data_IF_112531942265
#
_entry.id   IF_112531942265
#
_cell.length_a   1.000
_cell.length_b   1.000
_cell.length_c   1.000
_cell.angle_alpha   90.00
_cell.angle_beta   90.00
_cell.angle_gamma   90.00
#
_symmetry.space_group_name_H-M   'P 1'
#
loop_
_entity.id
_entity.type
_entity.pdbx_description
1 polymer ?
#
# COMPACT_ATOMS: atom_id res chain seq x y z
N UNK A 1 -1.89 -9.03 -16.18
CA UNK A 1 -2.15 -10.30 -14.69
C UNK A 1 -1.82 -8.90 -13.70
N UNK A 2 -2.74 -9.32 -12.66
CA UNK A 2 -2.60 -8.81 -11.33
C UNK A 2 -1.44 -9.46 -10.42
N UNK A 3 -0.06 -8.78 -11.04
CA UNK A 3 0.90 -9.18 -10.04
C UNK A 3 0.36 -9.19 -8.54
N UNK A 4 0.14 -10.62 -8.14
CA UNK A 4 0.32 -10.96 -6.85
C UNK A 4 1.14 -10.63 -5.74
N UNK A 5 1.12 -9.32 -5.89
CA UNK A 5 2.32 -8.59 -4.68
C UNK A 5 2.34 -9.81 -3.26
N UNK A 6 3.55 -10.57 -3.38
CA UNK A 6 3.74 -11.79 -2.06
C UNK A 6 3.23 -10.85 -1.01
N UNK A 7 2.79 -11.10 -0.38
CA UNK A 7 2.23 -10.18 1.23
C UNK A 7 3.68 -10.14 1.89
N UNK A 8 4.39 -8.58 2.03
CA UNK A 8 5.12 -8.62 2.28
C UNK A 8 5.26 -9.10 3.70
N UNK A 9 6.87 -8.93 4.04
CA UNK A 9 6.71 -9.30 5.76
C UNK A 9 6.44 -9.27 6.52
N UNK A 10 6.39 -7.99 6.53
CA UNK A 10 4.76 -7.23 7.36
C UNK A 10 3.56 -7.61 7.77
N UNK A 11 2.95 -7.93 6.45
CA UNK A 11 1.65 -8.08 5.94
C UNK A 11 1.51 -9.36 6.97
N UNK A 12 2.52 -10.56 6.72
CA UNK A 12 2.53 -12.15 7.47
C UNK A 12 2.71 -11.75 8.63
N UNK A 13 3.92 -10.91 9.39
CA UNK A 13 3.71 -11.04 10.56
C UNK A 13 2.64 -10.04 11.66
N UNK A 14 1.86 -8.90 10.39
CA UNK A 14 0.57 -8.16 10.96
C UNK A 14 -0.71 -9.22 11.07
N UNK A 15 -0.52 -10.20 10.49
CA UNK A 15 -1.86 -11.91 9.82
C UNK A 15 -0.87 -12.83 11.64
N UNK A 16 0.20 -12.85 12.38
CA UNK A 16 0.26 -13.57 12.96
C UNK A 16 -0.02 -13.21 14.82
N UNK A 17 0.07 -11.36 14.64
CA UNK A 17 -0.39 -10.57 15.68
C UNK A 17 -1.81 -10.05 15.91
N UNK A 18 -2.93 -9.91 14.74
CA UNK A 18 -4.06 -9.30 14.68
C UNK A 18 -4.74 -10.13 13.93
N UNK A 19 -6.06 -10.16 13.96
CA UNK A 19 -7.31 -10.84 13.05
C UNK A 19 -7.03 -10.50 11.72
N UNK A 20 -7.46 -11.13 10.59
CA UNK A 20 -7.07 -11.39 9.08
C UNK A 20 -7.78 -10.07 8.90
N UNK A 21 -9.00 -9.79 9.16
CA UNK A 21 -9.58 -8.36 9.19
C UNK A 21 -9.36 -7.27 9.17
N UNK A 22 -8.32 -7.36 10.17
CA UNK A 22 -7.37 -5.86 10.48
C UNK A 22 -6.19 -6.21 9.33
N UNK A 23 -5.60 -7.11 8.70
CA UNK A 23 -4.75 -6.96 7.89
C UNK A 23 -5.23 -6.74 6.50
N UNK A 24 -6.33 -6.84 5.84
CA UNK A 24 -6.98 -6.75 5.00
C UNK A 24 -7.17 -4.99 4.92
N UNK A 25 -7.86 -4.90 6.11
CA UNK A 25 -8.26 -3.17 6.16
C UNK A 25 -6.69 -2.36 5.96
N UNK A 26 -5.74 -2.71 6.67
CA UNK A 26 -4.42 -2.25 6.73
C UNK A 26 -4.09 -2.26 5.06
N UNK A 27 -4.00 -3.06 4.40
CA UNK A 27 -4.28 -3.37 2.97
C UNK A 27 -4.92 -2.33 2.00
N UNK A 28 -5.89 -2.49 2.13
CA UNK A 28 -6.84 -1.76 1.63
C UNK A 28 -6.39 0.14 1.76
N UNK A 29 -6.06 0.21 3.41
CA UNK A 29 -5.68 1.31 3.49
C UNK A 29 -4.75 2.20 2.96
N UNK A 30 -3.35 1.15 2.56
CA UNK A 30 -2.35 1.57 1.62
C UNK A 30 -2.60 1.75 0.77
N UNK A 31 -3.27 0.76 -0.09
CA UNK A 31 -3.79 1.12 -1.37
C UNK A 31 -4.48 2.68 -2.03
N UNK A 32 -5.52 2.77 -0.86
CA UNK A 32 -6.13 3.89 -0.69
C UNK A 32 -5.33 5.57 -0.82
N UNK A 33 -4.56 5.32 0.02
CA UNK A 33 -3.40 6.47 0.20
C UNK A 33 -2.54 6.58 -1.25
N UNK A 34 -2.32 5.45 -1.76
CA UNK A 34 -1.30 5.00 -3.25
C UNK A 34 -2.63 6.24 -4.33
N UNK A 35 -3.86 5.63 -4.21
CA UNK A 35 -4.55 6.18 -5.02
C UNK A 35 -4.78 7.70 -4.71
N UNK A 36 -4.97 8.04 -3.77
CA UNK A 36 -5.29 9.62 -2.90
C UNK A 36 -4.00 10.42 -3.48
N UNK A 37 -2.82 9.79 -3.49
CA UNK A 37 -1.66 10.59 -3.55
C UNK A 37 -1.38 10.64 -5.43
N UNK A 38 -1.69 9.87 -6.21
CA UNK A 38 -2.05 9.86 -7.59
C UNK A 38 -3.14 10.64 -7.99
N UNK A 39 -4.07 10.61 -7.12
CA UNK A 39 -5.05 11.73 -7.25
C UNK A 39 -5.07 13.47 -7.13
N UNK A 40 -4.34 13.30 -5.75
CA UNK A 40 -4.01 14.81 -5.34
C UNK A 40 -3.40 15.28 -5.89
N UNK A 41 -2.04 14.70 -6.79
CA UNK A 41 -1.27 15.25 -7.42
C UNK A 41 -0.95 15.02 -8.86
N UNK A 42 -2.50 14.66 -9.46
CA UNK A 42 -2.20 14.34 -11.29
C UNK A 42 -1.64 14.06 -11.20
N UNK A 43 -1.10 12.82 -11.08
CA UNK A 43 0.07 11.98 -11.72
C UNK A 43 -0.57 10.70 -12.40
N UNK A 44 0.14 10.32 -12.97
CA UNK A 44 0.39 8.74 -13.84
C UNK A 44 0.78 8.04 -12.59
N UNK A 45 0.16 6.86 -12.26
CA UNK A 45 1.05 5.94 -11.71
C UNK A 45 2.04 5.12 -12.10
N UNK A 46 3.41 5.71 -11.43
CA UNK A 46 4.62 5.34 -11.91
C UNK A 46 5.02 4.28 -10.00
N UNK A 47 5.31 3.04 -10.99
CA UNK A 47 5.19 2.19 -9.56
C UNK A 47 6.69 2.21 -8.86
N UNK A 48 7.42 2.83 -9.11
CA UNK A 48 9.34 2.91 -8.68
C UNK A 48 8.65 4.48 -8.09
N UNK A 49 8.02 5.34 -7.94
CA UNK A 49 7.59 6.69 -7.26
C UNK A 49 8.21 6.52 -6.30
N UNK A 50 9.33 7.43 -5.76
CA UNK A 50 9.76 7.56 -4.07
C UNK A 50 9.58 8.97 -3.84
N UNK A 51 8.37 8.92 -2.62
CA UNK A 51 8.12 10.10 -2.06
C UNK A 51 9.33 10.45 -1.34
N UNK A 52 9.83 11.88 -1.76
CA UNK A 52 10.27 12.80 -1.84
C UNK A 52 10.29 13.88 -0.77
N UNK A 53 10.73 14.08 0.54
CA UNK A 53 10.04 14.89 1.14
C UNK A 53 10.97 15.82 0.86
N UNK A 54 10.33 17.35 0.78
CA UNK A 54 10.95 18.40 0.73
C UNK A 54 11.55 18.85 1.83
N UNK A 55 12.95 19.08 1.99
CA UNK A 55 13.32 19.77 3.30
C UNK A 55 13.36 21.15 3.16
#
# INVERSE_FOLDING_TARGET
ALVAKEPGPWITELKKRRPASVAIVAMANKLARTVWAITAHDRKYDRNHVSIRPY
#
